data_IF_398953632804
#
_entry.id   IF_398953632804
#
_cell.length_a   1.000
_cell.length_b   1.000
_cell.length_c   1.000
_cell.angle_alpha   90.00
_cell.angle_beta   90.00
_cell.angle_gamma   90.00
#
_symmetry.space_group_name_H-M   'P 1'
#
loop_
_entity.id
_entity.type
_entity.pdbx_description
1 polymer ?
#
# COMPACT_ATOMS: atom_id res chain seq x y z
N UNK A 1 1.70 -24.64 -5.65
CA UNK A 1 0.78 -24.43 -4.16
C UNK A 1 -0.23 -22.88 -4.90
N UNK A 2 -1.42 -22.19 -4.62
CA UNK A 2 -1.71 -21.46 -5.27
C UNK A 2 -1.53 -20.41 -4.62
N UNK A 3 -0.44 -19.10 -4.77
CA UNK A 3 -0.07 -18.25 -4.63
C UNK A 3 -1.44 -17.55 -4.19
N UNK A 4 -2.21 -17.12 -4.64
CA UNK A 4 -3.56 -16.56 -4.81
C UNK A 4 -4.05 -16.78 -3.43
N UNK A 5 -3.90 -17.75 -2.51
CA UNK A 5 -4.29 -17.86 -1.20
C UNK A 5 -3.52 -17.44 -0.38
N UNK A 6 -2.44 -16.94 -0.21
CA UNK A 6 -1.75 -15.64 0.43
C UNK A 6 -1.88 -14.57 0.61
N UNK A 7 -2.22 -14.07 -0.74
CA UNK A 7 -3.08 -12.47 -0.79
C UNK A 7 -3.85 -11.88 0.21
N UNK A 8 -4.75 -12.56 1.00
CA UNK A 8 -5.43 -12.14 1.84
C UNK A 8 -4.62 -11.69 3.52
N UNK A 9 -3.65 -12.69 3.61
CA UNK A 9 -2.65 -12.83 4.87
C UNK A 9 -1.81 -11.35 4.34
N UNK A 10 -1.08 -11.26 3.37
CA UNK A 10 -0.30 -9.75 2.95
C UNK A 10 -1.48 -8.71 2.98
N UNK A 11 -2.20 -8.51 2.44
CA UNK A 11 -3.43 -7.39 2.98
C UNK A 11 -3.27 -7.29 4.23
N UNK A 12 -3.79 -8.36 5.47
CA UNK A 12 -3.61 -8.38 6.33
C UNK A 12 -2.51 -7.12 6.77
N UNK A 13 -1.27 -7.93 6.72
CA UNK A 13 0.46 -7.64 6.76
C UNK A 13 0.13 -6.00 6.84
N UNK A 14 -0.06 -5.67 5.52
CA UNK A 14 0.16 -4.20 4.99
C UNK A 14 -1.48 -3.37 5.78
N UNK A 15 -2.24 -4.01 6.00
CA UNK A 15 -3.38 -3.18 6.99
C UNK A 15 -2.56 -2.71 8.42
N UNK A 16 -1.75 -3.80 8.53
CA UNK A 16 -0.90 -3.32 10.26
C UNK A 16 -0.07 -2.45 10.12
N UNK A 17 0.48 -2.52 8.73
CA UNK A 17 1.90 -1.64 8.27
C UNK A 17 1.09 -0.07 8.19
N UNK A 18 -0.12 0.13 7.97
CA UNK A 18 -0.67 1.54 8.03
C UNK A 18 -1.48 1.74 9.36
N UNK A 19 -1.57 0.72 9.86
CA UNK A 19 -2.19 1.68 11.36
C UNK A 19 -1.59 2.66 11.69
N UNK A 20 -2.49 3.51 13.29
CA UNK A 20 -2.30 4.17 13.78
C UNK A 20 -0.59 4.82 13.99
N UNK A 21 0.32 3.74 14.90
CA UNK A 21 1.13 4.31 15.09
C UNK A 21 1.96 3.99 14.35
N UNK A 22 2.09 3.00 13.14
CA UNK A 22 3.32 3.00 11.49
C UNK A 22 3.32 4.59 10.89
N UNK A 23 1.92 5.10 11.13
CA UNK A 23 1.42 6.62 10.29
C UNK A 23 2.26 7.77 11.59
N UNK A 24 2.01 7.35 12.35
CA UNK A 24 3.17 8.11 13.48
C UNK A 24 4.49 8.10 13.58
N UNK A 25 5.14 6.85 13.05
CA UNK A 25 6.75 6.97 12.77
C UNK A 25 6.88 7.47 11.51
N UNK A 26 6.16 7.19 10.38
CA UNK A 26 6.30 8.07 9.06
C UNK A 26 6.26 9.52 9.40
N UNK A 27 5.15 9.95 10.00
CA UNK A 27 5.11 11.64 10.17
C UNK A 27 6.33 12.05 11.53
N UNK A 28 7.00 11.38 12.25
CA UNK A 28 8.13 11.96 12.87
C UNK A 28 9.93 11.61 11.74
N UNK A 29 9.39 11.00 11.11
CA UNK A 29 10.78 10.64 9.83
C UNK A 29 10.01 12.01 8.66
N UNK A 30 9.91 13.24 8.68
CA UNK A 30 9.55 14.02 7.87
C UNK A 30 8.97 13.47 6.36
N UNK A 31 8.63 12.28 6.37
CA UNK A 31 8.76 12.24 4.82
C UNK A 31 7.87 12.77 3.87
N UNK A 32 6.76 13.11 4.52
CA UNK A 32 5.67 14.22 3.67
C UNK A 32 5.53 15.77 4.05
N UNK A 33 7.04 15.68 4.04
CA UNK A 33 7.13 17.28 4.62
C UNK A 33 6.88 18.06 3.06
N UNK A 34 6.34 19.03 3.04
CA UNK A 34 6.34 19.91 2.17
C UNK A 34 5.07 19.95 1.19
N UNK A 35 4.03 18.96 2.38
CA UNK A 35 2.14 19.10 1.95
C UNK A 35 1.93 19.89 3.38
N UNK A 36 1.03 20.78 2.98
CA UNK A 36 0.25 21.64 4.09
C UNK A 36 -1.15 20.25 4.89
N UNK A 37 -1.24 20.59 5.64
CA UNK A 37 -2.61 19.98 6.60
C UNK A 37 -3.30 20.31 5.73
N UNK A 38 -4.44 18.65 5.60
CA UNK A 38 -5.99 18.44 4.93
C UNK A 38 -5.16 18.91 2.97
N UNK A 39 -3.91 18.90 2.91
CA UNK A 39 -3.38 19.14 1.32
C UNK A 39 -2.65 18.10 0.65
N UNK A 40 -3.02 16.86 1.10
CA UNK A 40 -2.36 15.64 0.91
C UNK A 40 -1.68 14.78 1.87
N UNK A 41 -1.48 15.54 3.00
CA UNK A 41 -0.67 14.73 3.89
C UNK A 41 -1.10 13.80 4.35
N UNK A 42 -1.79 13.67 4.99
CA UNK A 42 -2.22 12.54 5.35
C UNK A 42 -2.70 11.23 4.57
N UNK A 43 -2.94 11.51 3.37
CA UNK A 43 -2.71 10.12 1.60
C UNK A 43 -1.27 10.04 1.71
N UNK A 44 -0.61 10.97 1.50
CA UNK A 44 1.42 11.02 1.63
C UNK A 44 1.37 9.73 2.90
N UNK A 45 0.93 9.91 4.17
CA UNK A 45 1.74 9.30 5.68
C UNK A 45 1.03 7.87 5.28
N UNK A 46 -0.19 7.59 4.74
CA UNK A 46 -0.71 6.35 4.83
C UNK A 46 0.54 5.49 3.45
N UNK A 47 0.28 6.22 2.62
CA UNK A 47 1.01 5.49 2.07
C UNK A 47 2.78 4.92 1.95
N UNK A 48 3.14 6.56 2.65
CA UNK A 48 4.22 6.10 3.43
C UNK A 48 4.75 5.11 4.43
N UNK A 49 3.60 5.20 5.09
CA UNK A 49 3.44 3.87 5.93
C UNK A 49 3.32 2.32 5.38
N UNK A 50 2.70 2.47 4.57
CA UNK A 50 3.07 0.80 3.37
C UNK A 50 4.15 0.81 3.05
N UNK A 51 4.61 1.76 2.22
CA UNK A 51 6.33 1.82 1.60
C UNK A 51 7.00 1.43 2.63
N UNK A 52 7.05 1.90 3.99
CA UNK A 52 8.00 1.60 5.38
C UNK A 52 7.71 0.21 5.21
N UNK A 53 6.30 0.02 5.51
CA UNK A 53 6.37 -1.86 6.12
C UNK A 53 6.78 -3.28 5.17
N UNK A 54 6.60 -2.48 3.94
CA UNK A 54 7.12 -3.26 3.33
C UNK A 54 8.81 -3.39 2.74
N UNK A 55 9.02 -2.59 3.11
CA UNK A 55 10.91 -2.36 3.17
C UNK A 55 11.22 -2.53 4.70
N UNK A 56 10.56 -2.59 5.71
CA UNK A 56 10.64 -2.84 7.00
C UNK A 56 10.99 -4.84 7.04
N UNK A 57 10.20 -5.52 5.72
CA UNK A 57 10.36 -6.70 6.19
C UNK A 57 11.65 -7.36 6.10
N UNK A 58 11.86 -8.53 7.28
CA UNK A 58 13.39 -8.50 6.94
C UNK A 58 12.89 -10.29 7.71
N UNK A 59 12.65 -11.40 7.27
CA UNK A 59 12.41 -12.77 7.34
C UNK A 59 14.08 -13.30 6.90
N UNK A 60 13.89 -14.76 7.83
CA UNK A 60 15.30 -15.38 7.05
C UNK A 60 15.04 -16.07 5.78
N UNK A 61 14.21 -16.31 5.33
CA UNK A 61 13.92 -16.48 3.92
C UNK A 61 13.71 -15.70 2.95
N UNK A 62 14.99 -15.34 1.75
CA UNK A 62 15.28 -14.40 1.06
C UNK A 62 13.93 -14.65 -0.37
N UNK A 63 13.10 -15.84 -0.50
CA UNK A 63 12.32 -16.04 -1.49
C UNK A 63 10.78 -15.33 -1.00
N UNK A 64 10.27 -15.52 0.58
CA UNK A 64 9.10 -15.47 1.17
C UNK A 64 9.21 -13.67 1.31
N UNK A 65 10.68 -13.36 1.82
CA UNK A 65 10.82 -11.80 1.42
C UNK A 65 10.71 -11.05 0.38
N UNK A 66 11.09 -11.64 -0.43
CA UNK A 66 10.93 -11.19 -1.98
C UNK A 66 9.25 -11.14 -2.72
N UNK A 67 8.83 -12.23 -2.12
CA UNK A 67 7.46 -12.41 -2.51
C UNK A 67 6.19 -11.75 -1.66
N UNK A 68 6.52 -11.68 -0.07
CA UNK A 68 5.89 -10.55 0.73
C UNK A 68 6.07 -8.82 0.27
N UNK A 69 7.45 -8.56 0.61
CA UNK A 69 7.39 -7.03 -0.33
C UNK A 69 7.07 -7.13 -2.23
N UNK A 70 6.94 -7.84 -2.66
CA UNK A 70 6.09 -7.45 -4.05
C UNK A 70 4.67 -7.88 -4.09
N UNK A 71 4.24 -8.17 -3.20
CA UNK A 71 2.53 -8.78 -3.08
C UNK A 71 1.96 -7.81 -2.30
N UNK A 72 2.94 -7.19 -0.99
CA UNK A 72 2.56 -5.70 -0.54
C UNK A 72 2.33 -4.36 -1.37
N UNK A 73 3.59 -4.39 -2.50
CA UNK A 73 3.64 -3.15 -3.24
C UNK A 73 3.04 -3.32 -4.52
N UNK A 74 2.26 -4.25 -4.83
CA UNK A 74 0.61 -4.58 -5.88
C UNK A 74 -0.04 -4.21 -4.95
N UNK A 75 -0.81 -4.60 -4.06
CA UNK A 75 -1.85 -4.42 -3.08
C UNK A 75 -1.81 -2.66 -2.53
N UNK A 76 -0.29 -1.97 -2.19
CA UNK A 76 -0.89 -0.65 -2.01
C UNK A 76 -0.75 0.11 -3.09
N UNK A 77 -0.43 -0.59 -4.27
CA UNK A 77 -0.97 0.22 -5.65
C UNK A 77 -2.39 0.08 -6.18
N UNK A 78 -2.76 -0.95 -5.62
CA UNK A 78 -4.26 -1.28 -5.61
C UNK A 78 -5.38 -0.18 -4.92
N UNK A 79 -4.65 -0.14 -3.25
CA UNK A 79 -4.91 1.00 -2.45
C UNK A 79 -4.70 2.67 -3.08
N UNK A 80 -3.66 2.54 -3.85
CA UNK A 80 -3.73 4.08 -4.36
C UNK A 80 -4.72 4.01 -5.07
N UNK A 81 -4.61 3.24 -6.01
CA UNK A 81 -5.91 3.31 -7.05
C UNK A 81 -7.53 3.95 -6.14
N UNK A 82 -7.50 2.76 -5.61
CA UNK A 82 -8.72 3.21 -4.53
C UNK A 82 -9.08 4.41 -3.94
N UNK A 83 -8.30 4.97 -3.73
CA UNK A 83 -8.05 6.46 -2.95
C UNK A 83 -7.80 7.49 -4.06
N UNK A 84 -7.76 7.35 -5.31
CA UNK A 84 -7.51 8.26 -6.88
C UNK A 84 -8.80 8.11 -7.14
N UNK A 85 -9.51 7.17 -7.27
CA UNK A 85 -11.35 6.78 -7.78
C UNK A 85 -12.06 8.08 -7.33
N UNK A 86 -13.30 8.53 -8.24
CA UNK A 86 -13.91 9.43 -7.51
C UNK A 86 -15.05 8.81 -6.36
N UNK A 87 -15.24 7.54 -6.25
CA UNK A 87 -16.13 6.79 -5.07
C UNK A 87 -15.38 7.28 -3.94
N UNK A 88 -14.21 7.16 -4.04
CA UNK A 88 -13.70 7.78 -2.39
C UNK A 88 -13.97 9.14 -2.27
N UNK A 89 -14.46 9.62 -0.85
CA UNK A 89 -14.84 10.56 -0.49
C UNK A 89 -13.56 11.25 -0.26
N UNK A 90 -13.84 13.01 -0.31
CA UNK A 90 -12.78 14.20 -0.39
C UNK A 90 -11.61 13.83 -1.19
N UNK A 91 -11.33 13.06 -2.18
CA UNK A 91 -10.40 12.73 -3.30
C UNK A 91 -9.62 14.06 -4.27
N UNK A 92 -10.71 15.10 -4.56
CA UNK A 92 -10.10 16.42 -4.57
C UNK A 92 -9.68 17.18 -3.55
N UNK A 93 -10.85 17.30 -2.40
CA UNK A 93 -10.44 18.39 -1.42
C UNK A 93 -9.45 18.45 -0.70
N UNK A 94 -9.10 17.49 -0.07
CA UNK A 94 -7.75 16.76 0.06
C UNK A 94 -6.67 16.76 -0.77
N UNK A 95 -6.89 16.87 -1.94
CA UNK A 95 -5.74 16.35 -2.28
C UNK A 95 -4.81 15.25 -2.77
N UNK A 96 -5.67 14.16 -2.48
CA UNK A 96 -5.08 12.34 -2.32
C UNK A 96 -4.02 12.23 -3.29
N UNK A 97 -4.82 12.46 -4.37
CA UNK A 97 -3.37 12.07 -5.57
C UNK A 97 -2.34 12.82 -5.83
N UNK A 98 -1.86 14.08 -4.97
CA UNK A 98 -0.53 14.64 -4.54
C UNK A 98 -0.07 14.23 -3.06
N UNK A 99 -0.47 13.43 -2.60
CA UNK A 99 0.11 12.99 -1.10
C UNK A 99 0.34 11.77 -1.67
N UNK A 100 -0.53 11.25 -2.47
CA UNK A 100 0.11 9.44 -2.87
C UNK A 100 1.13 9.66 -3.70
N UNK A 101 1.54 11.00 -5.06
CA UNK A 101 2.80 11.18 -5.33
C UNK A 101 4.19 11.33 -4.95
N UNK A 102 3.60 12.34 -3.88
CA UNK A 102 4.81 12.37 -3.11
C UNK A 102 5.36 11.71 -2.44
N UNK A 103 4.88 10.95 -1.45
CA UNK A 103 4.88 9.22 -0.84
C UNK A 103 5.67 8.39 -1.50
N UNK A 104 5.10 8.50 -3.10
CA UNK A 104 6.48 7.49 -4.19
C UNK A 104 6.91 8.16 -4.79
N UNK A 105 6.81 9.45 -4.58
CA UNK A 105 8.28 10.33 -5.03
C UNK A 105 9.11 10.13 -3.96
N UNK A 106 9.37 10.09 -2.61
CA UNK A 106 10.20 10.21 -1.53
C UNK A 106 10.59 8.27 -1.21
N UNK A 107 10.60 6.96 -2.29
CA UNK A 107 10.40 5.76 -2.35
C UNK A 107 12.08 5.89 -1.84
N UNK A 108 13.18 6.36 -2.55
CA UNK A 108 14.61 6.11 -1.90
C UNK A 108 15.26 6.65 -0.54
N UNK A 109 14.42 7.61 0.19
CA UNK A 109 14.21 8.22 1.48
C UNK A 109 13.77 7.36 2.00
N UNK A 110 12.29 6.24 2.11
CA UNK A 110 12.23 5.45 2.82
C UNK A 110 12.69 4.12 3.14
N UNK A 111 13.29 3.80 1.78
CA UNK A 111 14.03 2.87 1.72
C UNK A 111 15.33 2.84 2.53
N UNK A 112 15.80 4.15 2.21
CA UNK A 112 16.99 4.21 3.09
C UNK A 112 16.96 4.22 4.45
N UNK A 113 15.94 4.78 4.83
CA UNK A 113 15.52 4.88 5.72
C UNK A 113 14.73 3.54 6.69
N UNK A 114 14.85 2.13 6.11
CA UNK A 114 14.03 0.79 6.73
C UNK A 114 15.18 -0.07 6.43
N UNK A 115 15.11 -1.00 6.61
CA UNK A 115 15.88 -2.05 6.65
C UNK A 115 16.20 -2.16 5.24
N UNK A 116 16.04 -2.12 4.53
CA UNK A 116 16.14 -2.27 2.92
C UNK A 116 17.37 -0.95 2.96
N UNK A 117 17.85 -0.57 4.13
CA UNK A 117 19.14 0.29 3.47
C UNK A 117 20.52 -0.34 3.45
N UNK A 118 20.72 -0.45 1.99
CA UNK A 118 22.71 -0.78 1.59
C UNK A 118 21.38 -2.48 1.25
N UNK A 119 20.89 -2.52 1.09
CA UNK A 119 20.56 -3.82 0.80
C UNK A 119 20.27 -4.13 -0.39
N UNK A 120 20.80 -5.05 -1.61
CA UNK A 120 20.84 -5.19 -2.85
C UNK A 120 19.88 -6.23 -3.30
N UNK A 121 19.16 -6.78 -2.03
CA UNK A 121 18.08 -7.61 -2.36
C UNK A 121 16.63 -6.84 -2.32
N UNK A 122 16.40 -5.60 -1.88
CA UNK A 122 15.39 -4.59 -2.00
C UNK A 122 15.05 -4.24 -3.15
N UNK A 123 14.01 -4.42 -4.03
CA UNK A 123 13.64 -3.29 -5.14
C UNK A 123 12.93 -2.01 -4.87
N UNK A 124 12.92 -1.13 -5.57
CA UNK A 124 11.78 0.63 -5.48
C UNK A 124 10.80 -0.36 -5.82
N UNK A 125 9.58 -0.17 -5.03
CA UNK A 125 7.87 -0.69 -5.21
C UNK A 125 7.63 1.03 -5.82
N UNK A 126 7.44 1.30 -6.92
CA UNK A 126 6.69 2.77 -7.91
C UNK A 126 5.57 2.38 -7.94
N UNK A 127 4.79 3.85 -7.96
CA UNK A 127 3.46 4.02 -8.13
C UNK A 127 3.52 3.56 -9.86
N UNK A 128 1.90 2.44 -10.01
CA UNK A 128 1.42 1.72 -10.90
C UNK A 128 0.58 1.97 -11.30
N UNK A 129 0.11 2.69 -12.17
CA UNK A 129 -1.51 3.20 -12.35
C UNK A 129 -2.48 2.24 -13.12
N UNK A 130 -1.39 1.31 -13.93
CA UNK A 130 -2.51 0.71 -14.93
C UNK A 130 -1.14 -1.15 -14.66
N UNK A 131 -1.62 -1.52 -13.44
CA UNK A 131 -1.37 -3.20 -13.54
C UNK A 131 -2.49 -3.73 -14.20
N UNK A 132 -3.49 -3.20 -14.46
CA UNK A 132 -4.67 -3.46 -15.23
C UNK A 132 -4.09 -4.73 -16.59
N UNK A 133 -2.83 -4.20 -16.79
CA UNK A 133 -2.32 -5.07 -18.22
C UNK A 133 -1.05 -5.68 -17.80
N UNK A 134 -0.86 -6.27 -16.31
CA UNK A 134 -0.39 -7.05 -16.16
C UNK A 134 -0.45 -8.40 -16.21
N UNK A 135 -0.06 -9.39 -17.18
CA UNK A 135 -0.64 -10.36 -16.99
C UNK A 135 0.39 -11.51 -16.36
N UNK A 136 -0.15 -12.45 -15.80
CA UNK A 136 1.09 -13.40 -15.44
C UNK A 136 0.43 -14.96 -15.72
N UNK A 137 1.81 -15.64 -16.25
CA UNK A 137 1.63 -17.14 -16.50
C UNK A 137 1.37 -17.55 -14.82
N UNK A 138 0.34 -18.57 -15.44
CA UNK A 138 -0.06 -19.70 -14.49
C UNK A 138 0.41 -21.05 -14.71
N UNK A 139 0.15 -21.75 -13.60
CA UNK A 139 1.07 -22.85 -13.68
C UNK A 139 -0.54 -23.50 -14.72
N UNK A 140 0.42 -24.29 -15.84
CA UNK A 140 -0.31 -24.21 -17.01
C UNK A 140 -0.44 -24.07 -18.15
N UNK A 141 0.36 -22.41 -18.28
CA UNK A 141 0.33 -21.37 -19.41
C UNK A 141 -0.74 -20.66 -20.23
N UNK A 142 -1.49 -20.72 -18.98
CA UNK A 142 -2.50 -19.40 -19.07
C UNK A 142 -1.93 -18.11 -18.51
N UNK A 143 -2.76 -17.22 -19.44
CA UNK A 143 -2.46 -15.48 -19.12
C UNK A 143 -3.39 -15.32 -18.25
N UNK A 144 -3.41 -14.95 -16.86
CA UNK A 144 -4.35 -14.06 -15.85
C UNK A 144 -3.67 -12.62 -15.78
N UNK A 145 -4.95 -11.54 -16.03
CA UNK A 145 -4.57 -10.60 -15.23
C UNK A 145 -4.46 -9.91 -14.23
N UNK A 146 -3.10 -9.57 -13.53
CA UNK A 146 -3.17 -9.33 -11.97
C UNK A 146 -4.13 -8.89 -11.55
N UNK A 147 -4.80 -7.66 -12.15
CA UNK A 147 -6.19 -6.88 -11.43
C UNK A 147 -6.94 -8.05 -11.30
N UNK A 148 -7.53 -9.02 -11.89
CA UNK A 148 -8.72 -9.80 -11.45
C UNK A 148 -8.16 -10.90 -10.89
N UNK A 149 -7.01 -10.82 -9.84
CA UNK A 149 -6.60 -11.56 -8.79
C UNK A 149 -7.10 -10.53 -7.27
N UNK A 150 -6.37 -9.52 -7.55
CA UNK A 150 -6.11 -8.42 -6.30
C UNK A 150 -7.35 -8.14 -6.10
N UNK A 151 -7.88 -7.10 -6.86
CA UNK A 151 -8.80 -5.93 -7.13
C UNK A 151 -10.28 -7.24 -6.50
N UNK A 152 -10.63 -8.17 -6.38
CA UNK A 152 -12.18 -8.52 -5.83
C UNK A 152 -11.18 -8.71 -4.03
N UNK A 153 -10.01 -8.84 -3.62
CA UNK A 153 -9.26 -9.23 -2.63
C UNK A 153 -9.64 -8.21 -1.91
N UNK A 154 -8.52 -7.05 -2.50
CA UNK A 154 -8.69 -5.55 -1.66
C UNK A 154 -10.04 -5.31 -1.53
N UNK A 155 -11.29 -5.24 -2.28
CA UNK A 155 -12.51 -4.52 -2.27
C UNK A 155 -13.28 -5.79 -1.36
N UNK A 156 -12.68 -6.71 -0.97
CA UNK A 156 -12.96 -7.64 0.47
C UNK A 156 -12.63 -6.67 1.56
N UNK A 157 -11.49 -6.72 1.64
CA UNK A 157 -10.82 -5.58 2.82
C UNK A 157 -11.69 -4.01 2.81
N UNK A 158 -11.51 -3.15 1.62
CA UNK A 158 -11.85 -2.42 1.47
C UNK A 158 -13.40 -1.85 2.03
N UNK A 159 -14.36 -2.85 1.87
CA UNK A 159 -15.60 -2.56 1.96
C UNK A 159 -15.97 -3.34 3.46
N UNK A 160 -15.38 -4.35 3.94
CA UNK A 160 -14.90 -4.86 5.62
C UNK A 160 -15.97 -3.64 6.73
N UNK A 161 -16.97 -4.24 7.01
CA UNK A 161 -18.05 -3.12 7.74
C UNK A 161 -17.99 -3.91 9.07
N UNK A 162 -17.30 -5.29 9.88
CA UNK A 162 -17.21 -5.20 10.77
C UNK A 162 -17.18 -4.47 12.28
N UNK A 163 -18.07 -4.64 13.00
CA UNK A 163 -18.74 -3.90 14.24
C UNK A 163 -17.33 -4.36 14.97
N UNK A 164 -16.17 -4.85 15.64
CA UNK A 164 -15.32 -5.94 16.24
C UNK A 164 -13.85 -5.56 15.90
N UNK A 165 -13.56 -5.35 14.66
CA UNK A 165 -12.57 -5.04 14.49
C UNK A 165 -12.44 -3.92 13.07
N UNK A 166 -12.05 -3.18 12.62
CA UNK A 166 -11.96 -2.24 11.70
C UNK A 166 -10.56 -2.13 11.15
N UNK A 167 -10.43 -2.76 9.70
CA UNK A 167 -9.00 -2.72 9.19
C UNK A 167 -8.91 -1.45 9.01
N UNK A 168 -7.07 -0.86 9.38
CA UNK A 168 -6.72 0.21 8.96
C UNK A 168 -7.22 0.83 7.29
N UNK A 169 -7.51 -0.17 6.13
CA UNK A 169 -7.71 -0.19 5.02
C UNK A 169 -9.01 -0.11 4.41
N UNK A 170 -9.55 -0.37 5.64
CA UNK A 170 -11.47 0.08 5.14
C UNK A 170 -11.72 1.36 4.74
N UNK A 171 -12.85 1.43 3.67
CA UNK A 171 -13.31 2.79 3.58
C UNK A 171 -13.78 3.27 4.72
N UNK A 172 -14.31 2.64 6.03
CA UNK A 172 -14.56 3.89 6.96
C UNK A 172 -12.87 4.38 7.78
N UNK A 173 -11.99 3.68 7.98
CA UNK A 173 -11.19 3.55 8.36
C UNK A 173 -10.10 4.86 7.60
N UNK A 174 -10.11 4.55 5.99
CA UNK A 174 -9.21 5.52 5.43
C UNK A 174 -9.71 6.81 5.13
N UNK A 175 -11.48 6.84 5.09
CA UNK A 175 -12.03 8.32 4.87
C UNK A 175 -12.15 9.40 6.26
N UNK A 176 -11.76 8.11 7.59
CA UNK A 176 -11.75 8.93 9.05
C UNK A 176 -10.30 9.19 8.66
N UNK A 177 -8.94 8.71 7.90
CA UNK A 177 -8.21 9.03 8.03
C UNK A 177 -7.61 10.28 7.14
N UNK A 178 -8.41 10.26 6.19
CA UNK A 178 -7.50 11.72 5.22
C UNK A 178 -8.73 12.88 5.19
N UNK A 179 -9.78 12.07 5.36
CA UNK A 179 -11.04 13.11 4.76
C UNK A 179 -11.87 13.95 6.09
N UNK A 180 -10.34 14.24 7.26
CA UNK A 180 -10.58 15.15 8.53
C UNK A 180 -10.86 16.41 7.93
#
# INVERSE_FOLDING_TARGET
EDVWKEVPKEIKALAEGTNKNKRKEVEDKNYCNGLSEGKGKDACILIAAGLKNLYDINESDAVDVSFQRTMQCVLLNAIADRLEDEKFPCTDEKNVKKGIEHAFGKIDNIMNGSKCSGNDKCFKCPRVKNYDNCEIKTDGGSEEKLKDKINPKVEAEYNEDSTTSTSPLSKKSLTTTICK
#
